data_IF_097723596136
#
_entry.id   IF_097723596136
#
_cell.length_a   1.000
_cell.length_b   1.000
_cell.length_c   1.000
_cell.angle_alpha   90.00
_cell.angle_beta   90.00
_cell.angle_gamma   90.00
#
_symmetry.space_group_name_H-M   'P 1'
#
loop_
_entity.id
_entity.type
_entity.pdbx_description
1 polymer ?
#
# COMPACT_ATOMS: atom_id res chain seq x y z
N UNK A 1 -31.25 -9.29 -0.15
CA UNK A 1 -30.52 -7.32 -0.22
C UNK A 1 -28.97 -8.07 -0.91
N UNK A 2 -27.89 -6.98 -1.67
CA UNK A 2 -26.38 -7.54 -1.61
C UNK A 2 -26.01 -7.62 -0.03
N UNK A 3 -24.89 -8.34 -0.47
CA UNK A 3 -24.24 -8.74 0.55
C UNK A 3 -23.24 -7.14 1.17
N UNK A 4 -23.25 -7.26 2.64
CA UNK A 4 -22.24 -6.19 2.88
C UNK A 4 -20.98 -7.10 3.54
N UNK A 5 -19.42 -6.27 2.66
CA UNK A 5 -18.78 -6.52 2.35
C UNK A 5 -17.51 -6.10 3.33
N UNK A 6 -17.01 -6.06 4.23
CA UNK A 6 -15.97 -5.64 4.96
C UNK A 6 -14.69 -6.66 4.65
N UNK A 7 -13.37 -5.48 4.65
CA UNK A 7 -12.14 -5.55 4.00
C UNK A 7 -11.35 -4.78 5.33
N UNK A 8 -10.54 -5.38 5.95
CA UNK A 8 -9.90 -4.90 7.02
C UNK A 8 -8.24 -4.99 6.55
N UNK A 9 -7.78 -3.99 6.54
CA UNK A 9 -6.44 -4.12 5.90
C UNK A 9 -5.20 -3.94 7.70
N UNK A 10 -4.21 -4.89 8.07
CA UNK A 10 -3.34 -4.44 8.85
C UNK A 10 -2.35 -4.55 8.24
N UNK A 11 -1.39 -2.83 8.02
CA UNK A 11 -0.42 -2.96 7.07
C UNK A 11 0.80 -3.81 7.59
N UNK A 12 1.43 -4.39 7.34
CA UNK A 12 2.49 -4.53 7.43
C UNK A 12 2.23 -5.42 8.63
N UNK A 13 1.28 -6.87 8.64
CA UNK A 13 1.24 -7.71 9.23
C UNK A 13 1.43 -9.33 8.41
N UNK A 14 2.65 -9.76 9.39
CA UNK A 14 2.62 -10.86 9.28
C UNK A 14 1.60 -12.04 9.99
N UNK A 15 2.36 -13.32 10.55
CA UNK A 15 1.31 -14.22 11.28
C UNK A 15 1.75 -13.89 12.74
N UNK A 16 2.89 -13.66 13.23
CA UNK A 16 3.39 -12.92 14.02
C UNK A 16 2.30 -11.97 14.93
N UNK A 17 2.45 -10.89 14.03
CA UNK A 17 1.93 -9.67 14.78
C UNK A 17 -0.01 -9.89 14.34
N UNK A 18 -0.54 -10.96 13.01
CA UNK A 18 -1.66 -11.31 13.63
C UNK A 18 -2.67 -12.07 15.03
N UNK A 19 -1.18 -12.71 15.32
CA UNK A 19 -1.84 -13.27 16.53
C UNK A 19 -1.51 -12.38 17.79
N UNK A 20 -0.78 -11.46 17.79
CA UNK A 20 -0.86 -10.30 18.90
C UNK A 20 -2.35 -9.68 18.16
N UNK A 21 -2.46 -9.17 17.40
CA UNK A 21 -3.99 -9.35 17.37
C UNK A 21 -5.08 -10.02 17.72
N UNK A 22 -4.57 -11.28 18.22
CA UNK A 22 -5.88 -12.19 18.56
C UNK A 22 -6.49 -12.81 17.64
N UNK A 23 -6.06 -12.77 16.38
CA UNK A 23 -6.39 -13.48 14.92
C UNK A 23 -5.93 -15.27 15.12
N UNK A 24 -6.88 -15.79 14.87
CA UNK A 24 -6.28 -17.50 14.83
C UNK A 24 -5.72 -17.56 13.93
N UNK A 25 -4.24 -17.97 14.10
CA UNK A 25 -3.10 -18.70 13.46
C UNK A 25 -3.43 -19.60 12.53
N UNK A 26 -4.33 -20.66 12.69
CA UNK A 26 -4.81 -22.01 12.08
C UNK A 26 -5.70 -21.47 10.70
N UNK A 27 -6.31 -20.10 10.62
CA UNK A 27 -7.00 -19.75 9.53
C UNK A 27 -6.07 -18.52 8.80
N UNK A 28 -4.81 -18.81 8.84
CA UNK A 28 -4.10 -17.23 8.43
C UNK A 28 -3.07 -18.17 7.35
N UNK A 29 -3.47 -17.46 6.23
CA UNK A 29 -2.87 -18.29 5.09
C UNK A 29 -1.99 -16.91 4.02
N UNK A 30 -0.46 -17.29 3.67
CA UNK A 30 0.43 -16.08 3.46
C UNK A 30 -0.32 -15.39 1.86
N UNK A 31 -0.34 -14.28 2.00
CA UNK A 31 -1.20 -13.44 1.09
C UNK A 31 0.52 -12.85 0.16
N UNK A 32 0.60 -13.26 -0.87
CA UNK A 32 1.97 -12.54 -1.39
C UNK A 32 1.70 -10.92 -2.27
N UNK A 33 2.55 -10.53 -1.77
CA UNK A 33 2.20 -9.11 -2.14
C UNK A 33 3.16 -8.62 -3.27
N UNK A 34 2.69 -7.41 -4.11
CA UNK A 34 3.78 -6.88 -5.32
C UNK A 34 4.86 -7.51 -5.05
N UNK A 35 5.97 -6.74 -5.79
CA UNK A 35 7.69 -6.79 -5.72
C UNK A 35 7.97 -5.28 -6.11
N UNK A 36 8.78 -4.39 -5.16
CA UNK A 36 8.62 -4.66 -3.83
C UNK A 36 7.14 -4.83 -2.88
N UNK A 37 7.76 -5.07 -1.99
CA UNK A 37 6.34 -5.28 -0.64
C UNK A 37 6.19 -3.96 -0.27
N UNK A 38 5.63 -3.01 -1.16
CA UNK A 38 5.61 -1.76 -0.18
C UNK A 38 4.28 -0.92 -0.19
N UNK A 39 4.17 -0.21 0.70
CA UNK A 39 2.48 0.57 1.08
C UNK A 39 1.59 0.75 -0.22
N UNK A 40 2.44 1.69 -0.99
CA UNK A 40 1.92 2.29 -1.92
C UNK A 40 1.35 1.60 -3.25
N UNK A 41 2.62 0.19 -3.67
CA UNK A 41 1.80 -0.84 -5.05
C UNK A 41 0.55 -1.74 -4.29
N UNK A 42 1.26 -2.45 -3.02
CA UNK A 42 0.40 -3.16 -2.34
C UNK A 42 -1.41 -2.82 -2.13
N UNK A 43 -1.15 -1.85 -1.28
CA UNK A 43 -2.50 -1.35 -1.21
C UNK A 43 -3.47 -0.91 -2.45
N UNK A 44 -2.54 0.28 -3.24
CA UNK A 44 -3.36 0.17 -4.71
C UNK A 44 -3.45 -1.04 -5.53
N UNK A 45 -2.98 -2.33 -5.47
CA UNK A 45 -3.19 -3.50 -5.93
C UNK A 45 -4.31 -4.27 -5.27
N UNK A 46 -4.65 -4.44 -4.17
CA UNK A 46 -5.92 -4.97 -3.03
C UNK A 46 -7.16 -3.86 -3.79
N UNK A 47 -6.99 -2.39 -3.94
CA UNK A 47 -8.39 -1.92 -4.64
C UNK A 47 -8.27 -1.75 -6.08
N UNK A 48 -7.42 -2.29 -7.12
CA UNK A 48 -7.43 -2.30 -8.15
C UNK A 48 -7.86 -3.97 -8.99
N UNK A 49 -7.18 -4.88 -8.02
CA UNK A 49 -6.77 -6.01 -9.25
C UNK A 49 -5.75 -6.79 -9.79
N UNK A 50 -5.22 -5.12 -10.15
CA UNK A 50 -3.77 -5.05 -11.28
C UNK A 50 -2.41 -5.23 -10.52
N UNK A 51 -1.55 -5.64 -11.11
CA UNK A 51 -0.03 -4.42 -10.73
C UNK A 51 0.40 -3.48 -11.01
N UNK A 52 1.77 -3.24 -10.27
CA UNK A 52 1.95 -1.86 -10.64
C UNK A 52 2.05 -2.03 -12.32
N UNK A 53 2.84 -2.15 -13.05
CA UNK A 53 2.74 -2.02 -14.41
C UNK A 53 0.72 -1.92 -14.83
N UNK A 54 -0.11 -1.86 -14.35
CA UNK A 54 -1.05 -1.68 -15.08
C UNK A 54 -2.14 -0.56 -14.06
N UNK A 55 -2.02 -0.34 -12.99
CA UNK A 55 -2.52 0.77 -12.04
C UNK A 55 -0.96 1.98 -11.86
N UNK A 56 0.15 1.82 -12.23
CA UNK A 56 1.10 2.72 -12.45
C UNK A 56 1.84 3.60 -11.06
N UNK A 57 1.39 3.09 -10.08
CA UNK A 57 2.42 3.20 -8.26
C UNK A 57 2.82 1.81 -8.22
N UNK A 58 4.11 2.59 -7.62
CA UNK A 58 5.30 1.91 -7.32
C UNK A 58 6.07 2.41 -6.18
N UNK A 59 5.75 3.56 -5.50
CA UNK A 59 6.32 4.25 -3.70
C UNK A 59 5.72 5.62 -4.42
N UNK A 60 5.52 6.28 -2.85
CA UNK A 60 5.13 7.62 -2.61
C UNK A 60 6.11 8.39 -2.83
N UNK A 61 7.16 8.04 -4.03
CA UNK A 61 7.65 8.67 -4.60
C UNK A 61 8.08 8.38 -6.05
N UNK A 62 7.83 9.43 -7.15
CA UNK A 62 8.10 8.96 -8.42
C UNK A 62 9.24 9.67 -9.23
N UNK A 63 10.05 9.14 -9.77
CA UNK A 63 11.19 9.72 -10.90
C UNK A 63 10.53 10.44 -11.85
N UNK A 64 10.76 11.55 -12.51
CA UNK A 64 10.21 12.57 -13.72
C UNK A 64 11.33 11.75 -14.41
N UNK A 65 11.26 10.99 -15.93
CA UNK A 65 12.37 10.76 -16.51
C UNK A 65 12.86 11.59 -17.54
N UNK A 66 12.02 12.60 -17.45
CA UNK A 66 12.76 13.65 -18.30
C UNK A 66 14.10 14.62 -17.90
N UNK A 67 13.02 14.91 -16.47
CA UNK A 67 14.00 16.07 -15.44
C UNK A 67 14.62 15.14 -14.68
N UNK A 68 15.04 13.79 -13.91
CA UNK A 68 15.38 13.23 -12.87
C UNK A 68 15.38 13.70 -11.49
N UNK A 69 13.86 14.71 -11.69
CA UNK A 69 13.54 15.49 -10.29
C UNK A 69 12.54 13.90 -9.47
N UNK A 70 12.34 14.01 -8.36
CA UNK A 70 11.96 13.04 -7.63
C UNK A 70 10.41 13.86 -6.85
N UNK A 71 9.19 13.81 -7.79
CA UNK A 71 7.58 13.80 -7.55
C UNK A 71 6.74 13.42 -6.58
N UNK A 72 5.88 13.43 -5.72
CA UNK A 72 4.97 12.60 -4.24
C UNK A 72 4.44 12.47 -5.77
N UNK A 73 3.80 10.75 -5.13
CA UNK A 73 2.74 10.16 -6.07
C UNK A 73 1.73 10.13 -5.07
N UNK A 74 0.65 10.53 -6.30
CA UNK A 74 -1.13 10.71 -5.16
C UNK A 74 -2.42 9.81 -5.78
N UNK A 75 -3.64 9.71 -5.73
CA UNK A 75 -3.98 9.44 -5.96
C UNK A 75 -4.47 9.43 -6.99
N UNK A 76 -4.37 10.84 -8.20
CA UNK A 76 -4.04 11.64 -9.57
C UNK A 76 -3.29 10.70 -10.47
N UNK A 77 -2.43 10.06 -9.32
CA UNK A 77 -1.49 8.84 -10.89
C UNK A 77 -1.58 7.86 -10.51
N UNK A 78 -2.82 7.53 -9.79
CA UNK A 78 -3.18 5.57 -10.34
C UNK A 78 -4.36 5.62 -11.45
N UNK A 79 -3.60 4.63 -12.56
CA UNK A 79 -4.29 4.69 -13.87
C UNK A 79 -5.07 3.65 -14.15
N UNK A 80 -5.62 3.26 -13.34
CA UNK A 80 -6.77 1.72 -12.94
C UNK A 80 -7.77 2.06 -12.07
N UNK A 81 -8.76 1.78 -12.74
CA UNK A 81 -10.36 1.75 -12.02
C UNK A 81 -10.04 0.80 -10.11
N UNK A 82 -10.67 1.83 -9.47
CA UNK A 82 -10.52 1.04 -8.00
C UNK A 82 -11.75 0.45 -7.59
N UNK A 83 -11.77 -1.07 -7.00
CA UNK A 83 -13.16 -1.54 -6.46
C UNK A 83 -14.22 -0.79 -6.22
N UNK A 84 -14.21 0.29 -5.21
CA UNK A 84 -14.99 1.40 -4.92
C UNK A 84 -15.60 2.17 -6.03
N UNK A 85 -14.45 2.55 -7.03
CA UNK A 85 -15.40 3.45 -8.06
C UNK A 85 -16.19 2.36 -8.99
N UNK A 86 -15.57 0.82 -9.46
CA UNK A 86 -16.68 -0.19 -10.02
C UNK A 86 -18.27 -0.62 -9.53
N UNK A 87 -18.34 -0.61 -8.41
CA UNK A 87 -19.26 -0.66 -7.43
C UNK A 87 -19.70 0.67 -7.53
N UNK A 88 -19.10 1.51 -7.21
CA UNK A 88 -20.00 3.14 -7.68
C UNK A 88 -20.95 2.60 -8.87
N UNK A 89 -20.16 2.68 -10.14
CA UNK A 89 -20.60 2.39 -11.28
C UNK A 89 -21.89 1.67 -11.27
N UNK A 90 -22.35 1.11 -10.50
CA UNK A 90 -23.32 -0.08 -10.45
C UNK A 90 -24.26 0.26 -9.14
N UNK A 91 -24.02 1.92 -8.76
CA UNK A 91 -25.26 1.86 -7.62
C UNK A 91 -24.50 1.40 -6.07
N UNK A 92 -23.81 0.68 -6.26
CA UNK A 92 -23.49 0.42 -4.76
C UNK A 92 -22.71 1.65 -4.06
N UNK A 93 -22.80 1.42 -2.86
CA UNK A 93 -22.16 2.08 -2.10
C UNK A 93 -20.82 1.58 -0.67
N UNK A 94 -19.72 2.55 -0.97
CA UNK A 94 -18.29 2.00 -0.30
C UNK A 94 -17.94 3.33 0.92
N UNK A 95 -17.11 2.54 2.02
CA UNK A 95 -16.67 3.45 2.91
C UNK A 95 -15.31 2.82 2.70
N UNK A 96 -14.01 3.74 2.76
CA UNK A 96 -12.96 3.82 2.50
C UNK A 96 -11.94 4.29 3.57
N UNK A 97 -11.37 3.92 4.44
CA UNK A 97 -10.84 4.18 5.49
C UNK A 97 -9.30 4.22 5.52
N UNK A 98 -8.60 5.15 5.44
CA UNK A 98 -7.45 4.78 5.99
C UNK A 98 -6.30 4.43 5.10
N UNK A 99 -7.09 4.29 3.44
CA UNK A 99 -6.10 3.56 2.36
C UNK A 99 -5.16 4.81 1.67
N UNK A 100 -4.02 4.18 1.47
CA UNK A 100 -2.85 4.78 0.42
C UNK A 100 -2.83 5.12 -0.44
N UNK A 101 -2.93 6.20 -1.36
CA UNK A 101 -3.23 6.96 -2.81
C UNK A 101 -5.01 6.85 -3.21
N UNK A 102 -6.04 7.37 -2.16
CA UNK A 102 -6.99 8.05 -2.32
C UNK A 102 -6.80 9.49 -1.66
N UNK A 103 -5.77 9.82 -1.76
CA UNK A 103 -6.12 11.92 -1.72
C UNK A 103 -5.00 12.12 -2.91
N UNK A 104 -5.42 13.48 -3.22
CA UNK A 104 -6.29 14.03 -3.26
C UNK A 104 -8.04 13.37 -3.74
N UNK A 105 -9.14 13.14 -3.01
CA UNK A 105 -10.10 12.86 -3.14
C UNK A 105 -10.58 13.32 -4.59
N UNK A 106 -10.03 14.07 -5.92
CA UNK A 106 -10.30 14.39 -6.86
C UNK A 106 -9.90 13.16 -7.58
N UNK A 107 -8.69 12.46 -7.36
CA UNK A 107 -8.08 11.51 -8.36
C UNK A 107 -9.16 10.09 -8.01
N UNK A 108 -9.99 9.96 -7.25
CA UNK A 108 -10.99 8.96 -6.90
C UNK A 108 -12.26 9.45 -8.17
N UNK A 109 -12.47 8.52 -8.86
CA UNK A 109 -13.43 8.84 -10.08
C UNK A 109 -14.68 8.06 -9.45
N UNK A 110 -16.28 8.57 -9.62
CA UNK A 110 -17.13 8.03 -9.24
C UNK A 110 -17.74 8.29 -7.58
N UNK A 111 -16.65 8.68 -7.23
CA UNK A 111 -16.78 8.49 -5.63
C UNK A 111 -17.96 9.75 -5.22
N UNK A 112 -19.43 9.46 -5.74
CA UNK A 112 -20.42 10.02 -5.19
C UNK A 112 -21.11 9.24 -4.47
N UNK A 113 -20.69 7.78 -4.08
CA UNK A 113 -21.35 6.72 -3.70
C UNK A 113 -20.79 6.36 -2.61
N UNK A 114 -19.05 7.28 -2.74
CA UNK A 114 -18.16 6.51 -1.38
C UNK A 114 -18.14 7.61 -0.33
N UNK A 115 -17.60 7.15 0.95
CA UNK A 115 -17.45 7.75 2.25
C UNK A 115 -15.73 7.82 1.80
N UNK A 116 -14.62 8.10 2.32
CA UNK A 116 -13.35 8.30 1.91
C UNK A 116 -13.00 9.06 3.33
N UNK A 117 -12.05 7.95 4.26
CA UNK A 117 -11.02 9.21 5.29
C UNK A 117 -9.91 9.31 4.91
N UNK A 118 -9.51 10.27 4.57
CA UNK A 118 -7.89 10.09 4.05
C UNK A 118 -6.80 9.55 4.83
N UNK A 119 -5.78 9.34 4.45
CA UNK A 119 -4.71 8.00 4.90
C UNK A 119 -3.89 9.41 6.12
N UNK A 120 -2.37 8.00 6.54
CA UNK A 120 -1.71 9.44 7.15
C UNK A 120 -0.75 9.50 5.87
N UNK A 121 -0.77 9.96 4.96
CA UNK A 121 0.16 10.26 3.91
C UNK A 121 -0.60 11.68 3.43
N UNK A 122 -1.80 11.64 3.67
CA UNK A 122 -2.10 12.97 3.33
C UNK A 122 -1.90 14.35 4.26
N UNK A 123 -1.76 15.78 3.62
CA UNK A 123 -1.12 16.52 4.44
C UNK A 123 -1.74 17.32 5.72
N UNK A 124 -2.92 16.36 5.41
CA UNK A 124 -4.05 16.34 6.54
C UNK A 124 -5.24 15.71 6.78
N UNK A 125 -6.00 15.80 8.03
CA UNK A 125 -6.81 14.70 7.73
C UNK A 125 -8.33 15.33 7.29
N UNK A 126 -8.79 14.48 6.53
CA UNK A 126 -9.95 14.85 6.01
C UNK A 126 -10.92 14.06 5.57
N UNK A 127 -12.54 13.72 5.38
CA UNK A 127 -13.49 13.12 5.28
C UNK A 127 -14.10 13.46 3.93
N UNK A 128 -13.96 12.97 2.81
CA UNK A 128 -14.58 13.14 1.50
C UNK A 128 -16.68 12.43 1.82
N UNK A 129 -18.12 12.48 1.90
CA UNK A 129 -17.53 14.10 0.69
C UNK A 129 -17.59 15.29 2.19
N UNK A 130 -17.39 16.61 2.00
CA UNK A 130 -16.30 17.66 2.90
C UNK A 130 -17.30 17.66 4.17
N UNK A 131 -18.66 17.55 3.98
CA UNK A 131 -19.87 17.74 5.01
C UNK A 131 -19.64 17.06 6.53
N UNK A 132 -19.01 15.57 5.74
CA UNK A 132 -18.53 14.99 7.30
C UNK A 132 -17.62 15.41 7.90
N UNK A 133 -16.52 16.07 7.21
CA UNK A 133 -15.50 17.18 7.65
C UNK A 133 -15.90 17.67 9.82
N UNK A 134 -17.13 18.97 9.31
CA UNK A 134 -17.97 18.76 10.43
C UNK A 134 -18.23 18.10 11.44
N UNK A 135 -19.16 16.95 11.23
CA UNK A 135 -19.76 16.04 12.00
C UNK A 135 -18.18 15.18 12.48
N UNK A 136 -16.93 14.73 12.32
CA UNK A 136 -16.26 14.02 12.27
C UNK A 136 -14.69 14.88 13.23
N UNK A 137 -14.67 16.06 13.02
CA UNK A 137 -13.92 17.24 13.51
C UNK A 137 -13.43 16.53 14.72
N UNK A 138 -13.47 16.39 15.79
CA UNK A 138 -12.85 15.58 16.86
C UNK A 138 -11.98 14.79 16.77
N UNK A 139 -12.31 13.87 16.02
CA UNK A 139 -11.32 12.70 15.21
C UNK A 139 -10.37 12.84 14.21
N UNK A 140 -10.43 13.73 13.42
CA UNK A 140 -9.43 14.25 12.62
C UNK A 140 -8.32 14.48 12.88
N UNK A 141 -7.23 13.93 14.18
CA UNK A 141 -6.16 14.44 14.61
C UNK A 141 -5.27 13.53 13.42
N UNK A 142 -3.99 14.36 14.21
CA UNK A 142 -2.71 13.97 13.27
C UNK A 142 -1.98 12.41 13.58
N UNK A 143 -2.01 11.90 12.95
CA UNK A 143 -1.30 10.33 12.89
C UNK A 143 0.03 10.10 13.18
N UNK A 144 0.06 9.39 14.28
CA UNK A 144 1.71 8.99 14.55
C UNK A 144 2.67 8.54 13.55
N UNK A 145 2.31 8.65 12.35
CA UNK A 145 3.61 7.83 11.21
C UNK A 145 4.89 8.46 11.36
N UNK A 146 4.94 9.43 12.06
CA UNK A 146 6.58 10.01 12.49
C UNK A 146 7.65 8.92 13.64
N UNK A 147 7.33 7.17 13.39
CA UNK A 147 8.02 6.72 14.25
C UNK A 147 9.30 6.67 14.64
N UNK A 148 9.80 7.01 13.71
CA UNK A 148 11.58 7.04 13.11
C UNK A 148 11.99 8.08 13.98
N UNK A 149 11.34 9.68 14.82
CA UNK A 149 11.43 10.24 15.82
C UNK A 149 11.91 9.71 16.80
N UNK A 150 10.63 8.97 17.36
CA UNK A 150 10.20 8.71 18.30
C UNK A 150 11.23 7.19 19.08
N UNK A 151 12.38 6.98 18.56
CA UNK A 151 13.59 5.71 18.70
C UNK A 151 14.23 6.18 19.69
N UNK A 152 14.04 7.23 20.40
CA UNK A 152 15.02 7.84 21.99
C UNK A 152 13.77 7.45 23.27
N UNK A 153 12.32 7.72 22.98
CA UNK A 153 11.37 7.36 24.16
C UNK A 153 10.25 6.35 23.05
N UNK A 154 10.30 5.06 23.14
CA UNK A 154 9.15 4.39 22.85
C UNK A 154 7.88 3.84 23.36
N UNK A 155 8.29 3.98 24.82
CA UNK A 155 6.86 3.96 25.47
C UNK A 155 5.72 5.21 25.63
N UNK A 156 6.47 6.78 25.28
CA UNK A 156 5.54 7.60 24.62
C UNK A 156 5.04 7.39 23.20
N UNK A 157 5.61 7.03 22.47
CA UNK A 157 5.33 6.42 21.51
C UNK A 157 4.06 5.78 21.37
N UNK A 158 4.12 4.24 22.22
CA UNK A 158 2.99 3.97 22.28
C UNK A 158 1.56 4.34 23.08
N UNK A 159 1.76 5.29 24.06
CA UNK A 159 0.92 5.82 24.53
C UNK A 159 0.03 7.07 23.23
N UNK A 160 0.67 7.56 22.57
CA UNK A 160 0.57 8.57 21.13
C UNK A 160 -0.56 7.74 20.23
N UNK A 161 0.65 6.63 20.16
CA UNK A 161 -0.41 5.76 18.85
C UNK A 161 -1.97 5.12 19.61
N UNK A 162 -2.19 4.33 21.24
CA UNK A 162 -3.18 4.30 21.83
C UNK A 162 -3.99 5.28 21.70
N UNK A 163 -3.75 7.01 22.03
CA UNK A 163 -4.68 7.84 22.09
C UNK A 163 -5.46 8.18 20.43
N UNK A 164 -4.30 8.09 19.55
CA UNK A 164 -5.04 8.16 18.21
C UNK A 164 -5.85 6.75 18.07
N UNK A 165 -5.52 5.62 18.07
CA UNK A 165 -6.64 4.66 18.03
C UNK A 165 -7.59 4.74 18.44
N UNK A 166 -7.95 5.18 19.52
CA UNK A 166 -9.29 5.11 20.70
C UNK A 166 -9.73 6.54 19.99
N UNK A 167 -9.57 7.96 19.62
CA UNK A 167 -9.92 8.83 19.29
C UNK A 167 -10.70 8.42 17.42
N UNK A 168 -9.95 7.61 16.90
CA UNK A 168 -10.18 7.46 15.74
C UNK A 168 -11.08 6.07 15.75
N UNK A 169 -11.36 5.35 16.37
CA UNK A 169 -12.36 4.25 16.41
C UNK A 169 -13.30 4.67 16.40
N UNK A 170 -13.93 5.88 16.93
CA UNK A 170 -15.37 6.62 17.28
C UNK A 170 -16.02 6.38 16.10
N UNK A 171 -15.38 7.24 15.07
CA UNK A 171 -15.78 7.66 13.88
C UNK A 171 -15.85 6.27 12.96
N UNK A 172 -14.73 5.52 12.89
CA UNK A 172 -14.83 4.08 12.46
C UNK A 172 -16.17 3.51 12.72
N UNK A 173 -16.36 3.30 14.00
CA UNK A 173 -17.71 2.45 14.40
C UNK A 173 -19.18 3.46 14.12
N UNK A 174 -18.91 4.33 14.23
CA UNK A 174 -20.48 5.34 13.53
C UNK A 174 -20.22 5.43 12.04
N UNK A 175 -19.37 5.27 11.50
CA UNK A 175 -19.17 4.61 9.86
C UNK A 175 -19.91 3.41 9.78
N UNK A 176 -19.33 2.53 10.72
CA UNK A 176 -19.46 0.73 10.20
C UNK A 176 -21.47 0.73 10.75
N UNK A 177 -22.06 1.47 11.69
CA UNK A 177 -22.75 0.79 12.12
C UNK A 177 -23.96 1.93 11.89
N UNK A 178 -24.04 2.91 11.40
CA UNK A 178 -24.71 3.93 11.14
C UNK A 178 -24.78 4.58 9.37
N UNK A 179 -23.83 3.86 8.65
CA UNK A 179 -23.88 4.34 7.60
C UNK A 179 -24.33 3.44 6.55
N UNK A 180 -24.91 3.68 5.38
CA UNK A 180 -25.62 2.79 4.49
C UNK A 180 -24.71 2.04 3.67
N UNK A 181 -24.04 1.00 3.66
CA UNK A 181 -22.56 0.91 2.42
C UNK A 181 -23.23 -0.66 2.51
N UNK A 182 -22.15 -1.27 1.03
CA UNK A 182 -22.18 -2.14 0.97
C UNK A 182 -20.54 -2.77 0.93
N UNK A 183 -19.70 -2.14 0.89
CA UNK A 183 -17.85 -2.49 1.06
C UNK A 183 -18.00 -1.81 1.74
N UNK A 184 -17.25 -2.25 3.16
CA UNK A 184 -16.82 -0.86 4.32
C UNK A 184 -14.92 -1.42 3.86
N UNK A 185 -14.01 -0.40 3.68
CA UNK A 185 -12.55 -1.22 3.71
C UNK A 185 -12.14 0.16 4.38
N UNK A 186 -11.30 -0.90 5.43
CA UNK A 186 -10.34 0.31 6.03
C UNK A 186 -9.30 -0.44 6.49
N UNK A 187 -7.89 0.49 6.73
CA UNK A 187 -6.86 -0.25 7.09
C UNK A 187 -6.04 0.55 8.76
N UNK A 188 -5.42 -0.21 9.09
CA UNK A 188 -5.16 -0.28 10.56
C UNK A 188 -3.14 -0.12 10.15
N UNK A 189 -3.03 1.31 10.53
CA UNK A 189 -1.61 1.05 10.10
C UNK A 189 -0.87 1.06 11.44
N UNK A 190 -1.57 1.41 12.55
CA UNK A 190 -0.44 0.97 13.45
C UNK A 190 -0.23 -0.56 13.89
N UNK A 191 -0.15 -1.55 13.01
CA UNK A 191 0.97 -2.60 12.78
C UNK A 191 2.13 -2.63 12.04
N UNK A 192 2.18 -1.61 11.43
CA UNK A 192 3.50 -1.43 10.54
C UNK A 192 4.13 -0.74 11.31
N UNK A 193 3.55 0.69 12.23
CA UNK A 193 4.40 1.63 12.82
C UNK A 193 5.25 0.82 14.23
N UNK A 194 4.30 0.23 14.91
CA UNK A 194 4.61 -0.64 15.98
C UNK A 194 5.58 -1.56 15.26
N UNK A 195 5.48 -2.37 14.21
CA UNK A 195 6.89 -3.48 13.70
C UNK A 195 8.29 -2.78 13.88
N UNK A 196 7.77 -1.33 12.95
CA UNK A 196 9.00 -0.44 12.29
C UNK A 196 9.56 -0.05 14.43
N UNK A 197 8.92 0.56 14.95
CA UNK A 197 9.34 0.60 16.30
C UNK A 197 9.99 -0.35 17.12
N UNK A 198 9.84 -1.47 17.16
CA UNK A 198 9.61 -2.24 18.17
C UNK A 198 9.69 -3.91 17.69
N UNK A 199 10.88 -3.83 16.68
CA UNK A 199 10.75 -5.12 16.31
C UNK A 199 10.74 -6.88 17.12
N UNK A 200 11.06 -6.20 18.45
CA UNK A 200 11.43 -7.48 19.48
C UNK A 200 9.86 -7.76 19.37
N UNK A 201 8.71 -7.41 19.21
CA UNK A 201 7.61 -8.05 19.11
C UNK A 201 7.51 -9.52 18.29
N UNK A 202 8.24 -8.99 17.26
CA UNK A 202 7.96 -10.02 16.10
C UNK A 202 8.71 -11.49 16.63
N UNK A 203 9.36 -11.12 17.70
CA UNK A 203 9.92 -12.55 18.61
C UNK A 203 9.37 -13.12 20.05
N UNK A 204 8.54 -11.95 20.08
CA UNK A 204 7.53 -12.43 21.05
C UNK A 204 7.80 -11.32 22.49
N UNK A 205 8.56 -10.38 22.50
CA UNK A 205 9.03 -9.63 23.49
C UNK A 205 8.26 -8.09 23.70
N UNK A 206 8.37 -8.11 25.02
CA UNK A 206 7.96 -6.58 25.46
C UNK A 206 5.90 -6.44 24.53
N UNK A 207 5.07 -7.44 24.22
CA UNK A 207 4.19 -7.15 23.43
C UNK A 207 3.32 -6.33 24.41
N UNK A 208 3.11 -6.48 26.12
CA UNK A 208 2.73 -4.93 26.55
C UNK A 208 2.72 -3.81 26.01
N UNK A 209 3.67 -3.15 24.82
CA UNK A 209 3.74 -1.99 24.73
C UNK A 209 2.39 -1.87 23.56
N UNK A 210 2.12 -3.51 23.36
CA UNK A 210 1.45 -3.03 21.69
C UNK A 210 -0.07 -3.47 22.10
N UNK A 211 -0.68 -4.22 23.08
CA UNK A 211 -1.74 -4.90 23.69
C UNK A 211 -3.04 -4.61 23.89
N UNK A 212 -2.64 -2.74 24.21
CA UNK A 212 -3.93 -1.90 24.70
C UNK A 212 -4.63 -1.33 22.97
N UNK A 213 -3.47 -1.21 22.16
CA UNK A 213 -4.34 -1.12 20.68
C UNK A 213 -4.64 -2.30 19.83
N UNK A 214 -3.61 -3.25 19.96
CA UNK A 214 -3.78 -4.68 19.34
C UNK A 214 -5.42 -5.12 19.29
N UNK A 215 -5.81 -5.22 21.13
CA UNK A 215 -6.99 -4.97 21.98
C UNK A 215 -8.40 -4.66 20.70
N UNK A 216 -7.58 -2.91 20.86
CA UNK A 216 -9.29 -2.19 20.26
C UNK A 216 -9.36 -2.91 18.63
N UNK A 217 -8.00 -3.12 18.02
CA UNK A 217 -8.19 -3.59 17.08
C UNK A 217 -8.93 -4.64 16.81
N UNK A 218 -8.80 -5.74 18.00
CA UNK A 218 -9.92 -6.87 17.37
C UNK A 218 -11.06 -6.55 18.08
N UNK A 219 -11.64 -6.08 19.00
CA UNK A 219 -12.76 -5.43 19.18
C UNK A 219 -13.43 -4.82 18.00
N UNK A 220 -13.06 -4.29 17.39
CA UNK A 220 -13.44 -3.57 15.83
C UNK A 220 -13.47 -4.45 14.85
N UNK A 221 -12.60 -5.69 14.95
CA UNK A 221 -12.55 -6.63 14.04
C UNK A 221 -13.82 -6.99 14.32
N UNK A 222 -13.98 -8.10 15.62
CA UNK A 222 -14.86 -9.19 16.25
C UNK A 222 -16.69 -7.98 15.79
N UNK A 223 -16.45 -6.50 16.29
CA UNK A 223 -17.86 -5.92 15.89
C UNK A 223 -18.30 -5.96 14.51
N UNK A 224 -17.20 -5.65 13.16
CA UNK A 224 -17.30 -5.99 12.16
C UNK A 224 -17.90 -7.07 11.39
N UNK A 225 -16.79 -8.25 11.69
CA UNK A 225 -17.49 -9.40 11.37
C UNK A 225 -19.35 -9.89 12.43
N UNK A 226 -19.77 -9.45 13.28
CA UNK A 226 -20.88 -9.50 13.46
C UNK A 226 -21.84 -8.43 12.34
N UNK A 227 -21.25 -7.54 11.73
CA UNK A 227 -22.35 -6.82 10.96
C UNK A 227 -22.29 -7.13 9.45
N UNK A 228 -20.87 -7.39 8.65
CA UNK A 228 -20.82 -8.06 7.83
C UNK A 228 -21.22 -9.77 7.35
N UNK A 229 -22.02 -9.48 6.01
CA UNK A 229 -22.30 -10.91 5.65
C UNK A 229 -20.52 -11.69 5.33
N UNK A 230 -19.61 -10.87 5.12
CA UNK A 230 -17.89 -11.36 4.36
C UNK A 230 -17.84 -10.50 4.98
N UNK A 231 -16.33 -11.00 6.11
CA UNK A 231 -15.23 -10.30 6.02
C UNK A 231 -13.92 -10.70 5.87
N UNK A 232 -13.21 -10.08 4.97
CA UNK A 232 -11.95 -9.93 4.64
C UNK A 232 -10.65 -9.63 5.92
N UNK A 233 -9.91 -10.44 5.87
CA UNK A 233 -8.70 -9.36 6.91
C UNK A 233 -7.19 -9.79 6.10
N UNK A 234 -6.50 -9.11 5.79
CA UNK A 234 -5.51 -8.84 4.86
C UNK A 234 -4.44 -7.69 5.21
N UNK A 235 -3.16 -8.25 4.69
CA UNK A 235 -2.25 -7.45 4.66
C UNK A 235 -1.36 -7.05 3.18
N UNK A 236 -0.93 -5.49 3.29
CA UNK A 236 -0.41 -5.41 2.29
C UNK A 236 0.95 -6.21 1.85
N UNK A 237 1.82 -6.48 2.78
CA UNK A 237 2.97 -6.89 3.20
C UNK A 237 3.13 -7.31 4.40
N UNK A 238 4.13 -8.18 4.62
CA UNK A 238 4.96 -9.04 5.83
C UNK A 238 5.66 -8.05 6.48
N UNK A 239 6.15 -8.64 7.74
CA UNK A 239 7.58 -7.71 8.51
C UNK A 239 8.36 -9.38 8.98
N UNK A 240 9.93 -8.85 9.22
CA UNK A 240 10.87 -10.04 9.07
C UNK A 240 12.08 -9.15 10.09
N UNK A 241 12.71 -9.40 11.05
CA UNK A 241 13.74 -9.26 11.75
C UNK A 241 14.79 -8.66 10.49
N UNK A 242 15.44 -7.63 10.63
CA UNK A 242 16.62 -7.46 9.50
C UNK A 242 17.70 -7.38 11.03
N UNK A 243 18.80 -7.87 9.78
CA UNK A 243 20.32 -8.00 11.16
C UNK A 243 21.53 -7.32 10.11
N UNK A 244 20.78 -6.83 9.17
CA UNK A 244 22.51 -6.49 8.25
C UNK A 244 21.50 -5.90 7.20
N UNK A 245 21.97 -4.24 7.18
CA UNK A 245 21.96 -3.01 5.99
C UNK A 245 22.61 -3.46 5.32
N UNK A 246 22.51 -3.33 3.80
CA UNK A 246 23.14 -3.45 2.94
C UNK A 246 23.24 -1.96 1.55
N UNK A 247 24.23 -1.04 1.26
CA UNK A 247 24.37 -0.06 0.81
C UNK A 247 24.36 0.24 -0.96
N UNK A 248 23.00 -0.54 -1.22
CA UNK A 248 23.10 -0.57 -2.71
C UNK A 248 23.76 0.49 -3.17
N UNK A 249 23.82 1.68 -3.26
CA UNK A 249 24.59 2.81 -4.18
C UNK A 249 26.01 2.77 -4.16
N UNK A 250 26.28 2.48 -2.57
CA UNK A 250 27.91 2.32 -2.27
C UNK A 250 28.82 0.76 -3.16
N UNK A 251 27.35 -0.09 -3.58
CA UNK A 251 27.91 -2.00 -4.11
C UNK A 251 28.22 -0.78 -5.76
N UNK A 252 26.65 -0.02 -6.09
CA UNK A 252 27.22 0.56 -7.60
C UNK A 252 28.26 1.76 -7.53
N UNK A 253 28.59 2.30 -6.62
CA UNK A 253 29.90 2.77 -6.56
C UNK A 253 31.03 2.19 -6.79
N UNK A 254 31.27 0.96 -6.08
CA UNK A 254 32.55 0.08 -6.09
C UNK A 254 32.31 -0.45 -7.32
N UNK A 255 31.87 -0.77 -8.25
CA UNK A 255 31.50 -1.30 -9.28
C UNK A 255 31.53 -0.73 -10.62
N UNK A 256 31.83 0.91 -10.05
CA UNK A 256 32.01 1.55 -11.27
C UNK A 256 30.47 2.12 -11.76
N UNK A 257 29.74 2.20 -11.50
CA UNK A 257 28.30 2.78 -11.78
C UNK A 257 28.03 4.02 -11.15
N UNK A 258 28.32 4.28 -10.36
CA UNK A 258 27.76 5.49 -9.21
C UNK A 258 29.31 6.32 -9.06
N UNK A 259 29.46 7.29 -9.05
CA UNK A 259 30.66 8.15 -8.81
C UNK A 259 29.52 9.60 -7.56
N UNK A 260 31.00 9.66 -6.80
CA UNK A 260 29.51 10.40 -5.96
C UNK A 260 31.10 11.27 -4.80
N UNK A 261 30.94 12.53 -4.16
CA UNK A 261 31.99 13.16 -3.18
C UNK A 261 31.48 12.40 -2.02
N UNK A 262 32.34 12.13 -1.03
CA UNK A 262 32.04 11.46 0.33
C UNK A 262 31.99 12.78 1.32
N UNK A 263 32.17 13.63 0.59
CA UNK A 263 32.24 15.20 1.62
C UNK A 263 30.84 15.77 1.19
N UNK A 264 30.41 15.77 0.50
CA UNK A 264 28.77 16.27 -0.06
C UNK A 264 27.81 15.18 1.00
N UNK A 265 28.37 14.07 0.40
CA UNK A 265 27.56 12.97 0.36
C UNK A 265 27.05 13.34 2.20
N UNK A 266 28.39 13.11 2.99
CA UNK A 266 27.97 13.31 4.61
C UNK A 266 27.27 14.47 4.68
N UNK A 267 27.87 15.60 4.36
CA UNK A 267 26.80 17.12 4.64
C UNK A 267 25.80 16.95 3.63
N UNK A 268 25.08 16.68 2.71
CA UNK A 268 23.58 15.98 2.44
C UNK A 268 22.37 15.56 3.65
N UNK A 269 23.63 14.11 4.13
CA UNK A 269 23.16 13.53 5.02
C UNK A 269 22.72 14.47 6.43
N UNK A 270 23.87 15.21 7.03
CA UNK A 270 23.60 15.87 8.27
C UNK A 270 22.83 17.15 7.83
N UNK A 271 22.59 17.90 6.21
CA UNK A 271 21.17 18.39 6.46
C UNK A 271 20.13 17.96 6.48
N UNK A 272 19.85 16.75 6.02
CA UNK A 272 18.29 15.79 6.18
C UNK A 272 18.35 15.76 7.82
N UNK A 273 18.68 15.85 8.14
CA UNK A 273 18.56 15.47 10.15
C UNK A 273 17.51 16.70 10.88
N UNK A 274 18.47 17.98 10.10
CA UNK A 274 18.20 19.33 10.24
C UNK A 274 16.42 19.75 9.47
N UNK A 275 16.41 18.91 8.83
CA UNK A 275 14.95 19.93 8.22
C UNK A 275 13.62 19.65 8.93
N UNK A 276 13.06 20.35 9.14
CA UNK A 276 11.36 19.94 9.81
C UNK A 276 11.03 19.47 8.83
N UNK A 277 9.93 18.59 9.54
CA UNK A 277 9.53 17.28 8.32
C UNK A 277 8.20 18.30 7.57
N UNK A 278 7.34 19.34 8.44
CA UNK A 278 6.92 20.14 7.26
C UNK A 278 7.12 20.83 6.04
N UNK A 279 8.11 21.45 6.15
CA UNK A 279 9.16 22.08 5.30
C UNK A 279 9.77 20.97 4.09
N UNK A 280 10.32 19.58 4.71
CA UNK A 280 10.49 18.57 3.78
C UNK A 280 9.51 18.02 2.83
N UNK A 281 8.09 17.85 3.17
CA UNK A 281 6.77 17.88 3.06
C UNK A 281 6.66 19.23 1.64
N UNK A 282 6.49 20.44 1.69
CA UNK A 282 6.68 21.05 0.97
C UNK A 282 7.84 21.76 -0.44
N UNK A 283 8.77 20.46 0.37
CA UNK A 283 10.13 20.81 -0.48
C UNK A 283 9.64 19.47 -1.57
N UNK A 284 9.45 18.38 -1.09
CA UNK A 284 9.12 17.13 -2.07
C UNK A 284 8.04 17.35 -2.84
N UNK A 285 6.87 18.57 -2.79
CA UNK A 285 5.96 18.58 -3.69
C UNK A 285 6.75 19.24 -4.85
N UNK A 286 7.95 20.27 -4.57
CA UNK A 286 8.36 21.10 -5.44
C UNK A 286 9.63 20.29 -6.56
N UNK A 287 9.10 19.28 -6.22
CA UNK A 287 10.23 18.41 -6.61
C UNK A 287 11.66 18.37 -6.02
N UNK A 288 12.69 17.27 -5.80
CA UNK A 288 13.75 17.86 -5.15
C UNK A 288 15.14 16.87 -5.70
N UNK A 289 16.04 17.21 -6.51
CA UNK A 289 17.41 17.18 -6.78
C UNK A 289 18.29 16.46 -5.90
N UNK A 290 17.72 15.86 -4.50
CA UNK A 290 18.55 15.61 -3.50
C UNK A 290 19.66 14.28 -3.95
N UNK A 291 19.74 13.87 -4.93
CA UNK A 291 20.62 13.20 -5.21
C UNK A 291 21.39 13.95 -5.81
N UNK A 292 21.34 14.88 -6.95
CA UNK A 292 22.17 15.49 -7.87
C UNK A 292 23.35 15.93 -7.17
N UNK A 293 23.10 16.33 -5.70
CA UNK A 293 23.99 17.17 -4.82
C UNK A 293 25.44 15.90 -4.44
N UNK A 294 25.11 15.06 -4.10
CA UNK A 294 26.00 13.84 -4.09
C UNK A 294 26.58 13.66 -4.61
N UNK A 295 26.50 13.41 -6.22
CA UNK A 295 26.29 12.13 -6.93
C UNK A 295 27.12 13.55 -8.17
N UNK A 296 27.80 12.52 -8.97
CA UNK A 296 28.34 13.66 -10.50
C UNK A 296 27.44 12.87 -11.42
N UNK A 297 26.15 14.12 -11.87
CA UNK A 297 25.34 13.54 -12.51
C UNK A 297 25.98 13.42 -14.40
N UNK A 298 26.93 13.38 -14.88
CA UNK A 298 27.48 13.12 -15.76
C UNK A 298 28.24 11.44 -15.81
N UNK A 299 28.65 10.84 -14.44
CA UNK A 299 29.09 9.90 -14.34
C UNK A 299 28.25 8.63 -13.88
N UNK A 300 26.65 9.06 -13.57
CA UNK A 300 25.42 8.50 -13.06
C UNK A 300 25.72 7.21 -14.09
N UNK A 301 25.69 5.98 -14.12
CA UNK A 301 25.26 5.07 -15.03
C UNK A 301 24.17 4.41 -14.23
N UNK A 302 24.14 4.01 -13.23
CA UNK A 302 22.75 3.17 -12.13
C UNK A 302 22.73 3.74 -10.83
N UNK A 303 21.56 4.19 -9.99
CA UNK A 303 21.14 4.18 -9.06
C UNK A 303 20.49 3.79 -8.20
N UNK A 304 19.82 3.61 -6.71
CA UNK A 304 18.73 3.65 -6.38
C UNK A 304 18.05 4.79 -5.58
N UNK A 305 17.34 4.95 -5.53
CA UNK A 305 16.40 6.22 -4.93
C UNK A 305 15.94 6.40 -3.30
N UNK A 306 15.25 5.45 -3.17
CA UNK A 306 14.66 4.94 -1.80
C UNK A 306 14.86 2.98 -1.54
N UNK A 307 15.10 3.19 -0.09
CA UNK A 307 15.14 1.10 -0.04
C UNK A 307 13.69 0.43 0.06
N UNK A 308 12.76 1.56 0.21
CA UNK A 308 11.52 0.55 0.11
C UNK A 308 11.28 0.13 -1.01
N UNK A 309 11.33 1.11 -2.00
CA UNK A 309 10.83 0.38 -3.34
C UNK A 309 11.85 -0.94 -4.58
N UNK A 310 12.95 -1.00 -3.76
CA UNK A 310 13.87 -2.07 -3.94
C UNK A 310 14.58 -1.82 -5.72
N UNK A 311 13.93 -0.10 -6.13
CA UNK A 311 13.76 -0.08 -7.24
C UNK A 311 15.75 0.90 -7.77
N UNK A 312 16.07 -0.14 -9.08
CA UNK A 312 17.65 0.58 -9.16
C UNK A 312 17.59 1.22 -10.85
N UNK A 313 17.52 2.55 -10.88
CA UNK A 313 17.32 3.44 -12.45
C UNK A 313 18.52 3.39 -12.71
N UNK A 314 18.58 2.93 -14.25
CA UNK A 314 19.66 2.96 -15.24
C UNK A 314 19.73 4.05 -16.47
N UNK A 315 20.57 4.78 -15.89
CA UNK A 315 20.49 6.10 -16.84
C UNK A 315 21.61 5.54 -18.30
N UNK A 316 22.11 5.17 -18.49
CA UNK A 316 23.01 4.34 -19.34
C UNK A 316 22.45 2.89 -19.98
N UNK A 317 21.39 2.91 -20.40
CA UNK A 317 20.78 1.90 -20.70
C UNK A 317 21.93 0.40 -21.41
N UNK A 318 22.51 0.38 -21.90
CA UNK A 318 23.30 -0.22 -22.41
C UNK A 318 24.45 -1.06 -21.59
N UNK A 319 24.29 -0.31 -20.23
CA UNK A 319 25.05 -0.49 -19.11
C UNK A 319 24.36 -1.55 -18.05
N UNK A 320 22.69 -1.40 -18.57
CA UNK A 320 21.99 -2.30 -17.71
C UNK A 320 22.42 -3.78 -17.31
N UNK A 321 22.37 -4.68 -18.63
CA UNK A 321 22.89 -6.26 -17.75
C UNK A 321 23.97 -6.29 -17.00
N UNK A 322 25.26 -4.74 -17.12
CA UNK A 322 26.08 -5.01 -16.56
C UNK A 322 26.11 -4.61 -14.85
N UNK A 323 25.02 -4.01 -14.75
CA UNK A 323 24.62 -3.35 -13.63
C UNK A 323 24.02 -4.36 -12.72
N UNK A 324 22.69 -5.55 -13.55
CA UNK A 324 22.44 -6.26 -13.15
C UNK A 324 23.27 -7.54 -12.46
N UNK A 325 24.62 -8.19 -13.62
CA UNK A 325 25.78 -8.56 -13.29
C UNK A 325 26.08 -8.52 -11.99
N UNK A 326 26.58 -7.31 -11.61
CA UNK A 326 27.74 -6.67 -10.78
C UNK A 326 26.86 -6.88 -9.45
N UNK A 327 25.44 -6.36 -9.41
CA UNK A 327 24.82 -6.66 -8.40
C UNK A 327 24.01 -7.68 -7.83
N UNK A 328 24.09 -8.66 -8.56
CA UNK A 328 24.20 -9.87 -8.09
C UNK A 328 24.80 -10.76 -7.94
N UNK A 329 26.62 -10.30 -7.76
CA UNK A 329 27.67 -10.34 -7.43
C UNK A 329 27.83 -10.63 -5.69
N UNK A 330 26.82 -9.89 -5.54
CA UNK A 330 26.79 -9.55 -3.78
C UNK A 330 25.93 -10.73 -2.81
N UNK A 331 26.11 -10.82 -2.03
CA UNK A 331 25.37 -12.57 -1.03
C UNK A 331 23.98 -11.14 -0.41
N UNK A 332 24.28 -10.41 -0.27
CA UNK A 332 23.27 -9.54 -0.09
C UNK A 332 22.27 -9.43 -0.61
N UNK A 333 22.22 -9.91 -1.67
CA UNK A 333 21.15 -9.53 -3.06
C UNK A 333 20.79 -10.99 -3.06
N UNK A 334 19.65 -11.51 -3.20
CA UNK A 334 19.02 -12.45 -3.63
C UNK A 334 19.05 -13.07 -5.29
N UNK A 335 18.81 -11.59 -5.98
CA UNK A 335 18.07 -11.77 -7.36
C UNK A 335 17.93 -10.18 -7.43
N UNK A 336 17.79 -10.17 -9.07
CA UNK A 336 18.01 -9.07 -9.84
C UNK A 336 16.96 -9.16 -11.01
N UNK A 337 15.58 -8.49 -10.76
CA UNK A 337 14.84 -8.80 -11.64
C UNK A 337 14.54 -7.63 -12.89
N UNK A 338 14.45 -7.85 -13.82
CA UNK A 338 13.64 -6.63 -14.89
C UNK A 338 12.37 -6.74 -14.65
N UNK A 339 11.79 -5.17 -14.85
CA UNK A 339 10.35 -5.25 -14.35
C UNK A 339 9.42 -6.21 -15.42
N UNK A 340 9.94 -6.26 -16.46
CA UNK A 340 8.98 -7.49 -17.61
C UNK A 340 9.15 -8.56 -17.57
N UNK A 341 9.92 -9.13 -16.83
CA UNK A 341 10.20 -10.26 -16.12
C UNK A 341 8.91 -10.60 -15.04
N UNK A 342 8.41 -9.66 -14.08
CA UNK A 342 7.74 -9.91 -13.12
C UNK A 342 6.46 -9.03 -13.48
N UNK A 343 6.26 -8.10 -14.29
CA UNK A 343 5.20 -7.53 -15.04
C UNK A 343 4.49 -7.20 -16.21
N UNK A 344 3.64 -7.18 -16.72
CA UNK A 344 2.94 -6.81 -18.12
C UNK A 344 1.48 -5.83 -17.61
N UNK A 345 2.23 -4.76 -18.55
CA UNK A 345 0.80 -3.60 -18.83
C UNK A 345 1.75 -2.28 -19.24
N UNK A 346 1.03 -1.44 -19.50
CA UNK A 346 0.97 -0.28 -20.52
C UNK A 346 2.36 0.64 -19.81
N UNK A 347 1.77 0.22 -18.55
CA UNK A 347 3.24 1.36 -17.70
C UNK A 347 4.20 0.76 -17.14
N UNK A 348 4.64 -0.50 -17.36
CA UNK A 348 5.66 -1.16 -17.05
C UNK A 348 7.46 -0.39 -17.71
N UNK A 349 7.06 0.36 -18.57
CA UNK A 349 8.01 2.11 -18.92
C UNK A 349 8.13 2.89 -18.01
N UNK A 350 7.34 2.59 -16.35
CA UNK A 350 7.47 3.84 -16.01
C UNK A 350 7.97 3.12 -14.49
N UNK A 351 8.33 1.72 -14.08
CA UNK A 351 8.87 1.14 -13.09
C UNK A 351 10.59 1.44 -13.55
N UNK A 352 10.90 0.97 -12.15
CA UNK A 352 12.34 1.45 -12.19
C UNK A 352 12.75 -0.07 -13.39
N UNK A 353 14.30 0.20 -13.80
CA UNK A 353 14.87 -0.21 -14.72
C UNK A 353 15.17 -1.73 -14.24
N UNK A 354 15.21 -2.09 -12.95
CA UNK A 354 15.60 -2.93 -12.32
C UNK A 354 15.17 -3.29 -10.90
N UNK A 355 14.80 -4.13 -10.17
CA UNK A 355 14.49 -4.16 -9.29
C UNK A 355 14.93 -5.42 -8.13
N UNK A 356 15.79 -5.12 -7.04
CA UNK A 356 16.94 -5.55 -6.03
C UNK A 356 16.18 -6.61 -5.58
N UNK A 357 16.19 -7.89 -5.33
CA UNK A 357 15.91 -8.16 -4.78
C UNK A 357 16.91 -8.83 -2.81
N UNK A 358 16.57 -8.33 -1.99
CA UNK A 358 17.30 -8.74 -0.58
C UNK A 358 16.99 -9.86 -0.19
N UNK A 359 18.40 -10.35 -0.10
CA UNK A 359 18.54 -11.82 0.68
C UNK A 359 17.83 -11.63 2.32
N UNK A 360 17.61 -13.10 2.64
CA UNK A 360 16.53 -12.38 4.20
C UNK A 360 16.97 -11.88 5.06
N UNK A 361 16.15 -10.94 5.75
CA UNK A 361 17.41 -10.50 6.92
C UNK A 361 18.25 -9.02 6.65
N UNK A 362 18.02 -9.17 5.39
CA UNK A 362 19.13 -7.52 4.84
C UNK A 362 18.06 -6.25 4.68
N UNK A 363 18.35 -5.29 5.09
CA UNK A 363 17.64 -4.28 4.81
C UNK A 363 18.10 -3.34 3.91
N UNK A 364 17.82 -2.93 2.74
CA UNK A 364 18.97 -2.22 1.42
C UNK A 364 18.90 -0.31 2.46
N UNK A 365 19.52 0.01 1.60
CA UNK A 365 19.94 1.73 1.87
C UNK A 365 20.30 1.84 0.61
N UNK A 366 19.79 3.22 0.05
CA UNK A 366 20.19 4.19 -0.76
C UNK A 366 21.39 5.36 -0.98
N UNK A 367 21.73 5.10 0.77
CA UNK A 367 22.74 6.41 1.45
C UNK A 367 24.26 5.78 1.03
N UNK A 368 24.79 6.84 1.20
CA UNK A 368 26.53 6.84 0.69
C UNK A 368 26.72 7.07 2.45
N UNK A 369 27.57 5.98 2.53
CA UNK A 369 28.09 5.64 3.99
C UNK A 369 29.69 5.30 3.55
N UNK A 370 29.98 5.15 2.54
CA UNK A 370 31.90 4.79 2.42
C UNK A 370 31.88 3.00 3.06
N UNK A 371 30.79 2.26 3.02
CA UNK A 371 31.14 1.41 3.27
C UNK A 371 29.75 0.37 2.91
N UNK A 372 29.94 -0.55 2.54
CA UNK A 372 29.17 -1.76 1.76
C UNK A 372 28.10 -2.49 3.18
N UNK A 373 28.17 -2.34 3.55
CA UNK A 373 27.17 -3.62 4.85
C UNK A 373 27.06 -2.82 6.33
N UNK A 374 26.17 -2.76 7.06
CA UNK A 374 26.52 -2.46 8.66
C UNK A 374 25.67 -3.51 9.75
N UNK A 375 25.95 -3.85 10.32
CA UNK A 375 24.75 -4.49 11.28
C UNK A 375 24.18 -3.91 11.68
N UNK A 376 22.53 -4.17 11.96
CA UNK A 376 21.36 -4.23 12.55
C UNK A 376 20.54 -4.51 12.97
N UNK A 377 19.78 -3.73 14.12
CA UNK A 377 18.39 -5.04 14.57
C UNK A 377 17.33 -3.75 15.01
N UNK A 378 16.83 -4.35 13.80
CA UNK A 378 15.23 -3.56 13.52
C UNK A 378 14.24 -4.56 12.67
N UNK A 379 12.85 -4.43 12.28
CA UNK A 379 12.19 -5.10 11.56
C UNK A 379 11.77 -4.03 10.56
N UNK A 380 11.41 -5.06 9.50
CA UNK A 380 11.71 -4.28 7.94
C UNK A 380 10.73 -4.95 7.01
N UNK A 381 10.29 -4.67 5.62
CA UNK A 381 9.32 -5.16 5.50
C UNK A 381 9.49 -6.79 4.37
N UNK A 382 8.87 -8.00 4.20
CA UNK A 382 9.03 -9.19 3.43
C UNK A 382 7.78 -8.98 2.72
N UNK A 383 7.63 -10.06 1.71
CA UNK A 383 6.58 -10.23 0.64
C UNK A 383 5.12 -10.82 1.07
N UNK A 384 5.54 -11.56 2.20
CA UNK A 384 4.23 -12.50 2.52
C UNK A 384 3.91 -11.69 3.87
N UNK A 385 2.36 -10.62 3.26
CA UNK A 385 1.32 -10.93 4.33
C UNK A 385 0.63 -11.77 5.10
N UNK A 386 -0.58 -11.30 5.56
CA UNK A 386 -1.89 -12.16 6.02
C UNK A 386 -2.85 -12.39 4.84
N UNK A 387 -3.61 -13.45 4.79
CA UNK A 387 -4.94 -13.68 4.28
C UNK A 387 -5.96 -14.73 5.02
N UNK A 388 -7.20 -13.88 5.54
CA UNK A 388 -8.03 -14.45 6.13
C UNK A 388 -9.09 -14.28 5.83
N UNK A 389 -10.38 -14.74 5.51
CA UNK A 389 -12.01 -14.46 5.75
C UNK A 389 -12.72 -15.16 6.30
N UNK A 390 -13.29 -14.87 7.01
CA UNK A 390 -15.33 -15.25 7.47
C UNK A 390 -16.12 -14.82 7.05
N UNK A 391 -17.55 -15.70 7.33
CA UNK A 391 -18.78 -14.92 7.02
C UNK A 391 -19.74 -16.02 6.46
N UNK A 392 -20.50 -15.52 6.08
CA UNK A 392 -21.75 -16.36 5.60
C UNK A 392 -21.25 -16.87 4.01
N UNK A 393 -21.89 -18.40 4.01
CA UNK A 393 -21.24 -19.16 3.06
C UNK A 393 -19.57 -19.28 2.33
N UNK A 394 -18.77 -18.85 3.11
CA UNK A 394 -17.26 -19.03 3.10
C UNK A 394 -17.20 -20.42 4.12
N UNK A 395 -15.85 -21.09 3.40
CA UNK A 395 -15.95 -22.84 3.92
C UNK A 395 -14.86 -22.34 5.72
N UNK A 396 -15.42 -22.67 6.14
CA UNK A 396 -14.61 -23.09 7.76
C UNK A 396 -13.37 -23.33 7.52
N UNK A 397 -12.42 -24.15 6.71
CA UNK A 397 -11.11 -24.89 6.35
C UNK A 397 -11.17 -24.23 5.08
N UNK A 398 -10.30 -23.47 4.83
CA UNK A 398 -10.12 -23.59 3.18
C UNK A 398 -8.40 -23.92 3.09
N UNK A 399 -8.36 -24.47 1.89
CA UNK A 399 -7.20 -24.52 1.24
C UNK A 399 -6.93 -24.29 -0.14
N UNK A 400 -5.59 -23.38 -0.63
CA UNK A 400 -5.37 -22.66 -1.55
C UNK A 400 -4.43 -23.91 -2.15
N UNK A 401 -3.93 -24.29 -3.49
CA UNK A 401 -3.52 -24.80 -4.50
C UNK A 401 -2.45 -23.49 -4.85
N UNK A 402 -2.78 -22.38 -4.75
CA UNK A 402 -2.04 -21.43 -5.42
C UNK A 402 -2.12 -19.99 -4.37
N UNK A 403 -1.10 -19.76 -3.43
CA UNK A 403 -1.42 -18.76 -2.01
C UNK A 403 -2.40 -17.56 -2.91
N UNK A 404 -2.81 -17.26 -2.44
CA UNK A 404 -3.83 -15.57 -2.44
C UNK A 404 -2.33 -14.42 -2.43
N UNK A 405 -3.13 -13.71 -3.51
CA UNK A 405 -2.18 -12.86 -3.65
C UNK A 405 -2.90 -11.16 -3.67
N UNK A 406 -2.02 -9.91 -3.27
CA UNK A 406 -2.95 -8.84 -3.56
C UNK A 406 -3.68 -8.19 -4.34
N UNK A 407 -3.30 -9.28 -5.80
CA UNK A 407 -4.32 -9.38 -6.84
C UNK A 407 -5.72 -9.63 -6.80
N UNK A 408 -6.13 -10.48 -5.44
CA UNK A 408 -7.14 -11.63 -5.87
C UNK A 408 -8.49 -11.05 -5.07
N UNK A 409 -8.54 -9.79 -4.14
CA UNK A 409 -9.11 -9.20 -4.00
C UNK A 409 -10.73 -8.45 -4.29
N UNK A 410 -10.01 -7.41 -5.10
CA UNK A 410 -11.03 -6.88 -6.23
C UNK A 410 -11.73 -7.67 -6.94
N UNK A 411 -11.38 -8.70 -8.21
CA UNK A 411 -11.82 -9.68 -8.63
C UNK A 411 -12.70 -10.35 -7.90
N UNK A 412 -12.51 -10.98 -6.71
CA UNK A 412 -13.57 -11.49 -6.15
C UNK A 412 -14.42 -11.20 -5.15
N UNK A 413 -13.80 -9.58 -4.44
CA UNK A 413 -15.12 -8.40 -4.47
C UNK A 413 -16.53 -8.66 -5.19
N UNK A 414 -15.53 -8.13 -6.58
CA UNK A 414 -16.42 -8.21 -7.85
C UNK A 414 -17.40 -9.26 -7.77
N UNK A 415 -16.62 -10.26 -7.99
CA UNK A 415 -17.89 -11.81 -7.88
C UNK A 415 -18.62 -11.56 -6.74
N UNK A 416 -18.43 -11.32 -5.59
CA UNK A 416 -19.19 -11.52 -4.35
C UNK A 416 -20.56 -10.90 -4.91
N UNK A 417 -20.10 -10.01 -5.70
CA UNK A 417 -21.95 -8.44 -5.97
C UNK A 417 -21.77 -9.04 -7.16
N UNK A 418 -21.78 -9.79 -7.71
CA UNK A 418 -22.45 -10.77 -9.02
C UNK A 418 -22.07 -9.06 -9.73
N UNK A 419 -20.91 -8.36 -10.05
CA UNK A 419 -20.73 -7.65 -11.29
C UNK A 419 -19.90 -8.76 -12.18
N UNK A 420 -19.50 -7.49 -13.46
CA UNK A 420 -18.50 -8.01 -14.32
C UNK A 420 -17.18 -7.97 -13.60
N UNK A 421 -16.26 -8.55 -14.38
CA UNK A 421 -14.72 -8.49 -14.15
C UNK A 421 -13.89 -8.24 -15.06
N UNK A 422 -12.88 -7.12 -15.21
CA UNK A 422 -12.58 -6.23 -16.32
C UNK A 422 -11.54 -8.07 -16.42
N UNK A 423 -11.57 -8.14 -17.63
CA UNK A 423 -10.34 -9.35 -18.20
C UNK A 423 -8.93 -9.22 -18.33
N UNK A 424 -8.83 -7.58 -18.26
CA UNK A 424 -7.51 -7.34 -17.52
C UNK A 424 -6.59 -7.26 -16.46
N UNK A 425 -7.93 -7.76 -15.03
CA UNK A 425 -7.02 -8.06 -13.81
C UNK A 425 -5.74 -8.94 -13.97
N UNK A 426 -5.29 -8.91 -13.06
CA UNK A 426 -4.54 -9.69 -12.91
C UNK A 426 -4.71 -10.63 -11.79
N UNK A 427 -5.09 -10.40 -10.94
CA UNK A 427 -5.74 -11.27 -9.59
C UNK A 427 -6.86 -12.12 -10.36
N UNK A 428 -7.03 -13.07 -9.79
CA UNK A 428 -8.02 -14.92 -9.56
C UNK A 428 -9.08 -14.04 -8.80
N UNK A 429 -10.38 -14.48 -9.29
CA UNK A 429 -11.19 -14.93 -8.13
C UNK A 429 -11.05 -16.29 -7.08
N UNK A 430 -10.77 -16.12 -5.68
CA UNK A 430 -10.49 -16.84 -4.85
C UNK A 430 -12.18 -17.67 -4.79
N UNK A 431 -12.01 -18.92 -5.74
CA UNK A 431 -13.72 -19.67 -5.59
C UNK A 431 -13.04 -20.15 -4.84
N UNK A 432 -11.81 -21.12 -3.85
CA UNK A 432 -11.38 -21.76 -2.98
C UNK A 432 -12.28 -21.61 -1.91
N UNK A 433 -12.58 -20.19 -1.33
CA UNK A 433 -12.89 -19.42 0.30
C UNK A 433 -14.70 -20.06 0.21
N UNK A 434 -15.25 -20.10 -0.97
CA UNK A 434 -16.34 -20.16 -1.15
C UNK A 434 -17.33 -21.65 -1.02
N UNK A 435 -17.77 -22.00 0.07
CA UNK A 435 -19.02 -23.05 0.30
C UNK A 435 -19.75 -24.00 -0.89
N UNK A 436 -19.36 -25.25 -1.17
CA UNK A 436 -19.57 -26.09 -2.46
C UNK A 436 -21.32 -25.61 -2.98
N UNK A 437 -22.14 -25.13 -1.76
CA UNK A 437 -23.69 -25.15 -2.18
C UNK A 437 -23.90 -23.59 -2.06
N UNK A 438 -22.92 -22.40 -1.82
CA UNK A 438 -22.82 -21.23 -2.15
C UNK A 438 -23.73 -20.98 -3.27
N UNK A 439 -23.98 -19.79 -3.37
CA UNK A 439 -24.19 -18.89 -4.42
C UNK A 439 -23.23 -18.67 -5.07
N UNK A 440 -22.39 -17.99 -4.37
CA UNK A 440 -21.27 -17.44 -4.75
C UNK A 440 -20.01 -18.62 -6.06
N UNK A 441 -20.07 -20.26 -4.95
CA UNK A 441 -19.46 -21.42 -5.61
C UNK A 441 -20.40 -21.29 -7.15
N UNK A 442 -21.36 -21.45 -7.22
CA UNK A 442 -22.73 -21.95 -8.09
C UNK A 442 -22.54 -21.09 -9.56
N UNK A 443 -22.16 -19.80 -8.74
CA UNK A 443 -22.23 -18.46 -9.85
C UNK A 443 -20.78 -18.42 -10.22
N UNK A 444 -20.23 -18.80 -12.07
CA UNK A 444 -19.18 -18.51 -13.11
C UNK A 444 -19.04 -17.25 -12.73
N UNK A 445 -17.94 -16.67 -12.40
CA UNK A 445 -16.78 -15.69 -13.12
C UNK A 445 -17.16 -14.84 -14.54
N UNK A 446 -17.68 -13.70 -14.02
CA UNK A 446 -18.02 -12.97 -15.59
C UNK A 446 -17.12 -12.03 -15.58
N UNK A 447 -16.57 -12.43 -16.52
CA UNK A 447 -15.21 -11.13 -17.56
C UNK A 447 -16.05 -10.89 -18.11
N UNK A 448 -15.52 -9.12 -19.12
CA UNK A 448 -15.91 -8.26 -19.88
C UNK A 448 -14.41 -7.42 -19.94
N UNK A 449 -14.46 -6.86 -21.32
CA UNK A 449 -13.73 -5.69 -21.56
C UNK A 449 -13.09 -4.84 -20.98
N UNK A 450 -12.52 -4.14 -20.73
CA UNK A 450 -12.64 -2.76 -19.80
C UNK A 450 -13.03 -1.55 -20.75
N UNK A 451 -13.45 -1.97 -21.93
CA UNK A 451 -14.34 -0.96 -22.44
C UNK A 451 -15.70 -0.78 -21.85
N UNK A 452 -16.49 -2.17 -21.37
CA UNK A 452 -17.47 -2.36 -20.41
C UNK A 452 -17.81 -1.08 -19.52
N UNK A 453 -16.06 -0.80 -18.32
CA UNK A 453 -16.34 0.30 -17.64
C UNK A 453 -16.27 1.71 -18.29
N UNK A 454 -15.83 1.81 -19.41
CA UNK A 454 -15.14 3.36 -20.11
C UNK A 454 -17.01 3.71 -20.89
N UNK A 455 -17.50 3.20 -21.44
CA UNK A 455 -18.78 3.32 -21.70
C UNK A 455 -19.73 3.68 -20.24
N UNK A 456 -19.93 2.76 -18.93
CA UNK A 456 -20.77 3.13 -18.55
C UNK A 456 -20.52 4.39 -17.55
N UNK A 457 -18.68 4.61 -17.50
CA UNK A 457 -18.49 5.97 -17.26
C UNK A 457 -19.34 7.17 -18.10
N UNK A 458 -18.94 7.11 -19.15
CA UNK A 458 -19.46 8.08 -20.35
C UNK A 458 -21.03 8.03 -20.04
N UNK A 459 -21.66 7.14 -19.91
CA UNK A 459 -23.10 7.14 -20.15
C UNK A 459 -23.63 7.91 -18.02
N UNK A 460 -22.63 7.67 -17.53
CA UNK A 460 -23.16 8.96 -15.91
C UNK A 460 -22.38 10.12 -16.36
N UNK A 461 -21.56 9.86 -17.26
CA UNK A 461 -21.47 11.32 -17.39
C UNK A 461 -22.58 12.12 -18.19
N UNK A 462 -22.95 11.56 -19.22
CA UNK A 462 -23.94 12.07 -19.88
C UNK A 462 -25.56 12.32 -19.07
N UNK A 463 -25.87 11.22 -18.59
CA UNK A 463 -27.14 11.27 -16.99
C UNK A 463 -27.04 12.68 -16.48
N UNK A 464 -25.45 12.90 -15.93
CA UNK A 464 -25.28 13.71 -14.77
C UNK A 464 -25.57 15.31 -15.79
N UNK A 465 -24.69 15.45 -17.00
CA UNK A 465 -24.90 16.82 -17.61
C UNK A 465 -26.34 16.57 -18.04
N UNK A 466 -27.43 15.80 -18.72
CA UNK A 466 -28.51 15.96 -18.94
C UNK A 466 -29.35 16.18 -17.91
N UNK A 467 -29.09 15.68 -16.34
CA UNK A 467 -29.62 16.58 -15.31
C UNK A 467 -29.88 17.89 -15.16
N UNK A 468 -28.25 17.99 -15.04
CA UNK A 468 -27.78 19.50 -14.89
C UNK A 468 -28.36 20.83 -16.01
N UNK A 469 -28.75 20.29 -17.23
CA UNK A 469 -29.50 21.06 -17.87
C UNK A 469 -30.88 21.00 -17.86
N UNK A 470 -31.71 20.37 -17.86
CA UNK A 470 -32.97 19.89 -17.18
C UNK A 470 -32.83 21.39 -15.88
N UNK A 471 -32.13 20.78 -14.95
CA UNK A 471 -32.29 22.27 -13.44
C UNK A 471 -32.00 23.30 -14.03
N UNK A 472 -30.97 23.70 -15.08
CA UNK A 472 -30.93 25.17 -15.52
C UNK A 472 -31.81 25.42 -16.76
N UNK A 473 -32.89 24.48 -16.70
CA UNK A 473 -33.98 25.05 -18.25
C UNK A 473 -33.11 25.19 -19.26
N UNK A 474 -32.18 24.61 -19.31
CA UNK A 474 -30.99 24.43 -20.82
C UNK A 474 -32.06 23.73 -21.55
N UNK A 475 -33.00 22.68 -21.33
CA UNK A 475 -33.76 21.36 -21.72
C UNK A 475 -35.33 21.77 -22.21
#
# INVERSE_FOLDING_TARGET
MKPKVVVIGLDGANKTTANLVGLNTKDIHNFTSTIPPYTPPAWTSILTGVTPAKHGIIDFQRIDPEEFTLKLTTSLDVKYHRISELLSMHGLKSVLINLPMTYPFEGIKFKENTVIVSDWAAPYQEVYPKKFNEKYSEYLIDPPHSWEKHTNNPQDYAKRVEEYTTTRLNMYYDLLENWDWNLYFIVFSETDWFSHIFPQILEGKDIHLVDPVFKKIKEFIDKAMNIADITFIVSDHGFEIKHKIFYVNEALARSGFLKYNRTKASLVRLGRRIIPAKIAKILATRGTNQMSYATDPQKRKAFMTSHASWGVYVIDKIAKEQVKKALESFPEVSKVLSPEEIYTGPYVHLLPDLFVVPTRGIEFSAELKGKLTETTYKSDHELHGIFTTYGREIREEITFNTPPTVYDIAPTILHIFGLPIPNDMDGRVLMEIFEEDSEFARRKPKHVDPSYYEKKQEDKKLKKAIKNLKLKRKL
#
